data_IF_791920446600
#
_entry.id   IF_791920446600
#
_cell.length_a   1.000
_cell.length_b   1.000
_cell.length_c   1.000
_cell.angle_alpha   90.00
_cell.angle_beta   90.00
_cell.angle_gamma   90.00
#
_symmetry.space_group_name_H-M   'P 1'
#
loop_
_entity.id
_entity.type
_entity.pdbx_description
1 polymer ?
#
# COMPACT_ATOMS: atom_id res chain seq x y z
N UNK A 1 -0.81 -13.35 26.95
CA UNK A 1 -0.87 -14.61 26.30
C UNK A 1 0.80 -15.41 26.43
N UNK A 2 1.58 -14.91 24.77
CA UNK A 2 2.71 -15.35 24.61
C UNK A 2 4.02 -15.77 26.18
N UNK A 3 3.90 -14.66 27.02
CA UNK A 3 4.69 -14.82 28.31
C UNK A 3 3.78 -15.84 29.36
N UNK A 4 2.81 -16.44 29.01
CA UNK A 4 2.09 -17.52 30.22
C UNK A 4 2.61 -18.82 29.23
N UNK A 5 3.05 -19.04 27.74
CA UNK A 5 3.21 -20.10 27.16
C UNK A 5 4.64 -19.91 27.38
N UNK A 6 5.18 -19.27 27.56
CA UNK A 6 6.76 -19.43 27.42
C UNK A 6 7.30 -19.71 29.44
N UNK A 7 6.19 -19.23 29.96
CA UNK A 7 6.70 -19.60 31.55
C UNK A 7 5.91 -21.18 31.54
N UNK A 8 4.53 -22.04 30.76
CA UNK A 8 4.39 -23.13 30.60
C UNK A 8 5.90 -24.15 29.73
N UNK A 9 6.36 -23.57 29.19
CA UNK A 9 7.51 -24.58 28.31
C UNK A 9 8.33 -24.90 29.05
N UNK A 10 8.67 -24.30 29.92
CA UNK A 10 9.96 -24.65 31.46
C UNK A 10 9.29 -25.15 32.58
N UNK A 11 8.19 -25.30 33.04
CA UNK A 11 7.29 -26.32 34.02
C UNK A 11 7.69 -27.62 34.36
N UNK A 12 8.38 -28.35 34.91
CA UNK A 12 8.28 -29.24 34.87
C UNK A 12 7.99 -30.63 36.32
N UNK A 13 8.01 -31.68 36.09
CA UNK A 13 7.78 -32.85 37.59
C UNK A 13 6.44 -32.98 37.48
N UNK A 14 6.51 -33.38 39.12
CA UNK A 14 4.98 -33.65 39.70
C UNK A 14 4.37 -32.13 40.07
N UNK A 15 3.11 -32.64 39.23
CA UNK A 15 2.37 -31.22 39.57
C UNK A 15 2.41 -30.35 38.47
N UNK A 16 3.36 -30.17 37.67
CA UNK A 16 3.43 -29.31 36.74
C UNK A 16 1.98 -29.18 35.59
N UNK A 17 1.16 -30.11 35.52
CA UNK A 17 0.22 -30.02 34.98
C UNK A 17 -0.97 -28.91 35.24
N UNK A 18 -1.18 -29.15 36.70
CA UNK A 18 -1.65 -28.22 37.48
C UNK A 18 -1.60 -26.66 37.58
N UNK A 19 0.48 -26.17 37.49
CA UNK A 19 0.67 -25.24 37.68
C UNK A 19 0.41 -24.58 35.84
N UNK A 20 0.59 -25.44 34.71
CA UNK A 20 0.64 -24.96 33.56
C UNK A 20 -1.06 -24.42 33.39
N UNK A 21 -2.17 -25.74 33.63
CA UNK A 21 -3.16 -25.12 33.80
C UNK A 21 -3.70 -23.30 34.35
N UNK A 22 -3.07 -23.69 35.71
CA UNK A 22 -3.19 -22.14 36.40
C UNK A 22 -2.68 -21.41 35.71
N UNK A 23 -1.70 -21.17 35.25
CA UNK A 23 -0.81 -20.01 34.54
C UNK A 23 -1.57 -19.67 32.77
N UNK A 24 -2.05 -20.25 32.40
CA UNK A 24 -2.42 -20.28 31.46
C UNK A 24 -4.03 -19.78 31.75
N UNK A 25 -5.09 -20.16 32.64
CA UNK A 25 -6.24 -19.76 33.49
C UNK A 25 -5.93 -18.40 33.25
N UNK A 26 -4.86 -18.08 34.60
CA UNK A 26 -4.60 -16.39 34.68
C UNK A 26 -4.26 -15.78 33.45
N UNK A 27 -3.72 -16.57 32.37
CA UNK A 27 -3.36 -15.25 31.17
C UNK A 27 -4.72 -14.63 30.72
N UNK A 28 -5.50 -15.53 30.86
CA UNK A 28 -7.16 -15.66 30.24
C UNK A 28 -7.76 -14.76 31.29
N UNK A 29 -7.47 -14.61 32.43
CA UNK A 29 -8.57 -13.72 33.22
C UNK A 29 -7.86 -12.31 33.03
N UNK A 30 -6.45 -12.20 32.35
CA UNK A 30 -6.36 -10.76 31.95
C UNK A 30 -6.95 -10.06 30.78
N UNK A 31 -7.70 -9.06 31.47
CA UNK A 31 -9.08 -8.01 31.40
C UNK A 31 -8.33 -6.90 29.64
N UNK A 32 -6.76 -7.20 29.95
CA UNK A 32 -6.64 -6.33 28.85
C UNK A 32 -6.03 -7.29 27.63
N UNK A 33 -5.90 -8.80 27.53
CA UNK A 33 -5.71 -9.67 26.83
C UNK A 33 -6.03 -9.24 25.21
N UNK A 34 -7.73 -9.20 25.21
CA UNK A 34 -8.26 -9.31 24.05
C UNK A 34 -8.01 -7.54 23.73
N UNK A 35 -8.13 -6.56 24.24
CA UNK A 35 -7.54 -5.12 23.81
C UNK A 35 -6.49 -4.82 23.24
N UNK A 36 -5.71 -5.81 23.96
CA UNK A 36 -3.67 -5.22 23.65
C UNK A 36 -3.85 -6.38 22.07
N UNK A 37 -4.75 -7.15 21.96
CA UNK A 37 -4.73 -8.24 20.50
C UNK A 37 -5.61 -7.39 19.47
N UNK A 38 -6.11 -6.84 19.43
CA UNK A 38 -7.19 -5.82 18.87
C UNK A 38 -6.34 -4.47 18.26
N UNK A 39 -5.44 -4.21 19.44
CA UNK A 39 -4.71 -2.66 19.01
C UNK A 39 -3.41 -3.40 18.39
N UNK A 40 -3.12 -4.57 18.53
CA UNK A 40 -1.83 -5.37 17.43
C UNK A 40 -2.12 -5.46 16.49
N UNK A 41 -3.55 -6.14 16.11
CA UNK A 41 -4.16 -6.50 14.68
C UNK A 41 -4.61 -5.10 13.85
N UNK A 42 -4.97 -4.64 14.71
CA UNK A 42 -5.73 -2.90 14.02
C UNK A 42 -4.03 -2.35 13.31
N UNK A 43 -3.62 -2.11 14.36
CA UNK A 43 -2.03 -1.05 13.86
C UNK A 43 -1.20 -1.98 12.71
N UNK A 44 -0.97 -3.12 12.90
CA UNK A 44 -0.58 -4.51 11.72
C UNK A 44 -1.51 -3.89 10.31
N UNK A 45 -2.58 -4.09 10.54
CA UNK A 45 -3.51 -3.97 9.69
C UNK A 45 -3.52 -2.35 8.58
N UNK A 46 -3.10 -1.12 9.59
CA UNK A 46 -2.77 -0.21 8.98
C UNK A 46 -1.66 0.15 8.50
N UNK A 47 -0.45 -0.42 9.17
CA UNK A 47 0.87 -0.46 8.81
C UNK A 47 0.54 -1.37 7.29
N UNK A 48 -0.20 -2.52 6.68
CA UNK A 48 0.19 -3.38 5.85
C UNK A 48 -1.23 -2.32 4.71
N UNK A 49 -1.44 -1.63 5.30
CA UNK A 49 -2.72 -0.90 3.92
C UNK A 49 -1.80 0.22 4.04
N UNK A 50 -0.98 0.90 4.43
CA UNK A 50 -0.41 1.95 4.49
C UNK A 50 0.92 1.23 3.10
N UNK A 51 1.67 0.61 3.54
CA UNK A 51 2.72 -0.31 2.56
C UNK A 51 2.06 -0.61 1.12
N UNK A 52 0.83 -1.36 1.29
CA UNK A 52 0.59 -1.64 0.08
C UNK A 52 -0.16 -0.14 -0.49
N UNK A 53 -0.71 0.71 -0.46
CA UNK A 53 -0.64 2.64 -0.95
C UNK A 53 0.45 3.52 -1.07
N UNK A 54 1.15 2.77 -0.47
CA UNK A 54 2.65 3.53 -1.23
C UNK A 54 3.28 2.41 -2.76
N UNK A 55 3.17 1.04 -2.39
CA UNK A 55 3.62 0.27 -3.66
C UNK A 55 2.46 0.40 -4.84
N UNK A 56 1.33 0.52 -4.75
CA UNK A 56 0.45 1.26 -5.71
C UNK A 56 0.79 2.49 -6.01
N UNK A 57 0.87 3.80 -5.24
CA UNK A 57 1.75 5.01 -6.01
C UNK A 57 2.82 4.60 -6.26
N UNK A 58 3.85 4.06 -6.06
CA UNK A 58 5.05 3.88 -6.53
C UNK A 58 5.07 3.19 -7.97
N UNK A 59 4.02 2.26 -8.46
CA UNK A 59 3.89 1.01 -9.29
C UNK A 59 3.44 2.18 -10.22
N UNK A 60 2.06 3.08 -9.91
CA UNK A 60 1.19 3.87 -11.08
C UNK A 60 2.39 4.70 -11.55
N UNK A 61 3.21 5.75 -10.67
CA UNK A 61 4.24 6.63 -10.75
C UNK A 61 5.27 6.10 -11.83
N UNK A 62 5.69 4.81 -11.34
CA UNK A 62 6.45 4.19 -12.53
C UNK A 62 6.04 4.21 -13.74
N UNK A 63 4.84 3.41 -14.18
CA UNK A 63 4.10 2.79 -15.42
C UNK A 63 4.04 4.30 -15.65
N UNK A 64 3.24 5.47 -15.42
CA UNK A 64 3.46 7.06 -15.79
C UNK A 64 4.88 7.54 -16.37
N UNK A 65 5.63 7.40 -15.88
CA UNK A 65 6.76 7.62 -16.30
C UNK A 65 7.35 6.85 -17.54
N UNK A 66 7.21 5.90 -18.04
CA UNK A 66 7.40 5.20 -18.85
C UNK A 66 6.61 5.52 -19.99
N UNK A 67 5.02 5.56 -20.03
CA UNK A 67 4.33 5.57 -20.89
C UNK A 67 4.45 7.64 -21.78
N UNK A 68 4.88 7.95 -20.36
CA UNK A 68 5.69 9.75 -20.97
C UNK A 68 6.62 9.79 -21.82
N UNK A 69 7.97 8.69 -21.45
CA UNK A 69 9.06 8.72 -22.19
C UNK A 69 8.57 7.85 -23.39
N UNK A 70 7.88 7.29 -23.44
CA UNK A 70 7.36 6.59 -24.91
C UNK A 70 6.93 7.72 -25.81
N UNK A 71 5.83 8.45 -25.24
CA UNK A 71 4.61 9.46 -25.90
C UNK A 71 5.77 10.62 -26.21
N UNK A 72 6.90 11.06 -25.54
CA UNK A 72 8.26 11.60 -25.61
C UNK A 72 8.72 11.51 -26.65
N UNK A 73 9.10 10.00 -27.34
CA UNK A 73 10.06 9.26 -27.77
C UNK A 73 9.18 9.58 -29.42
N UNK A 74 7.67 9.19 -29.23
CA UNK A 74 7.21 9.14 -30.30
C UNK A 74 6.94 10.59 -30.82
N UNK A 75 6.93 11.20 -30.31
CA UNK A 75 6.67 13.25 -30.38
C UNK A 75 7.93 13.42 -31.02
N UNK A 76 9.10 13.16 -30.35
CA UNK A 76 10.55 13.75 -30.93
C UNK A 76 10.57 12.59 -32.04
N UNK A 77 10.72 11.61 -32.08
CA UNK A 77 10.55 11.14 -33.83
C UNK A 77 9.61 11.41 -35.16
N UNK A 78 8.31 11.51 -34.47
CA UNK A 78 7.28 11.78 -35.28
C UNK A 78 7.72 13.31 -35.71
N UNK A 79 8.06 14.50 -34.94
CA UNK A 79 8.90 15.63 -35.24
C UNK A 79 10.21 15.27 -36.51
N UNK A 80 10.81 14.95 -36.02
CA UNK A 80 11.89 13.95 -37.17
C UNK A 80 11.48 14.02 -38.34
N UNK A 81 10.22 12.98 -38.21
CA UNK A 81 10.20 12.77 -39.91
C UNK A 81 8.81 13.62 -40.63
N UNK A 82 7.69 14.27 -39.45
CA UNK A 82 6.92 15.62 -40.10
C UNK A 82 7.02 16.71 -39.68
N UNK A 83 8.65 16.96 -39.05
CA UNK A 83 8.98 18.56 -39.72
C UNK A 83 9.12 18.71 -41.03
N UNK A 84 8.99 17.32 -42.11
CA UNK A 84 8.88 17.99 -43.38
C UNK A 84 7.53 17.67 -43.90
N UNK A 85 6.37 17.77 -43.52
CA UNK A 85 5.44 17.58 -44.23
C UNK A 85 4.00 17.42 -43.65
N UNK A 86 4.00 17.96 -42.07
CA UNK A 86 2.01 18.40 -41.78
C UNK A 86 2.19 18.90 -40.34
N UNK A 87 1.89 20.40 -39.94
CA UNK A 87 1.65 20.96 -38.85
C UNK A 87 0.47 20.77 -37.91
N UNK A 88 -0.84 20.29 -39.14
CA UNK A 88 -1.83 20.01 -38.58
C UNK A 88 -1.48 18.52 -37.48
N UNK A 89 -1.37 17.30 -37.25
CA UNK A 89 -0.93 16.70 -37.00
C UNK A 89 -0.48 17.27 -35.21
N UNK A 90 0.88 17.81 -35.78
CA UNK A 90 1.60 18.18 -33.92
C UNK A 90 0.65 19.04 -32.91
N UNK A 91 -0.53 19.55 -33.74
CA UNK A 91 -1.68 19.94 -33.12
C UNK A 91 -2.45 19.24 -32.63
N UNK A 92 -2.93 18.20 -33.12
CA UNK A 92 -3.47 16.87 -32.51
C UNK A 92 -2.65 16.09 -32.02
N UNK A 93 -1.49 15.89 -32.14
CA UNK A 93 -1.23 15.13 -30.47
C UNK A 93 -0.74 15.79 -29.55
N UNK A 94 -0.21 16.66 -29.80
CA UNK A 94 -0.65 18.38 -28.40
C UNK A 94 -1.39 18.28 -27.56
N UNK A 95 -2.77 18.20 -28.92
CA UNK A 95 -4.11 18.21 -27.52
C UNK A 95 -3.92 17.02 -26.91
N UNK A 96 -4.24 16.04 -27.65
CA UNK A 96 -3.98 14.29 -27.04
C UNK A 96 -3.19 14.11 -26.03
N UNK A 97 -2.21 14.63 -26.22
CA UNK A 97 -1.05 14.68 -25.07
C UNK A 97 -1.41 15.65 -23.42
N UNK A 98 -2.25 16.24 -24.01
CA UNK A 98 -2.76 17.15 -22.93
C UNK A 98 -4.22 16.55 -22.25
N UNK A 99 -5.04 15.77 -22.93
CA UNK A 99 -6.54 15.26 -22.66
C UNK A 99 -6.12 14.02 -21.22
N UNK A 100 -5.02 13.57 -21.94
CA UNK A 100 -4.21 12.26 -21.59
C UNK A 100 -3.37 12.92 -19.57
N UNK A 101 -3.17 14.18 -19.71
CA UNK A 101 -2.38 14.36 -18.77
C UNK A 101 -3.33 14.57 -17.84
N UNK A 102 -4.95 15.59 -18.11
CA UNK A 102 -5.96 15.57 -17.36
C UNK A 102 -6.34 14.82 -16.91
N UNK A 103 -6.97 13.90 -17.80
CA UNK A 103 -7.55 12.67 -16.95
C UNK A 103 -6.94 11.86 -16.16
N UNK A 104 -5.04 11.75 -16.42
CA UNK A 104 -4.63 11.30 -14.84
C UNK A 104 -4.76 11.79 -13.77
N UNK A 105 -4.45 13.46 -13.90
CA UNK A 105 -4.54 14.39 -12.96
C UNK A 105 -5.95 14.06 -12.17
N UNK A 106 -6.74 14.11 -13.04
CA UNK A 106 -8.44 13.66 -12.23
C UNK A 106 -8.62 12.21 -11.44
N UNK A 107 -7.81 11.11 -12.20
CA UNK A 107 -7.33 10.15 -11.60
C UNK A 107 -6.62 10.21 -9.73
N UNK A 108 -5.85 10.96 -10.29
CA UNK A 108 -4.77 10.79 -9.25
C UNK A 108 -5.62 11.34 -7.94
N UNK A 109 -6.37 12.79 -7.87
CA UNK A 109 -7.40 13.09 -7.45
C UNK A 109 -8.74 12.49 -6.69
N UNK A 110 -9.06 11.63 -8.03
CA UNK A 110 -9.98 10.83 -6.96
C UNK A 110 -9.73 9.89 -6.17
N UNK A 111 -8.57 9.49 -6.34
CA UNK A 111 -7.74 8.21 -5.72
C UNK A 111 -7.16 9.24 -4.27
N UNK A 112 -7.00 10.23 -4.18
CA UNK A 112 -6.57 11.24 -3.23
C UNK A 112 -7.49 11.29 -2.52
N UNK A 113 -9.39 11.46 -2.86
CA UNK A 113 -10.16 11.80 -1.90
C UNK A 113 -10.67 9.84 -1.68
N UNK A 114 -10.43 9.34 -1.90
CA UNK A 114 -10.96 7.93 -1.15
C UNK A 114 -10.27 7.14 -0.60
N UNK A 115 -8.81 7.90 -0.35
CA UNK A 115 -8.03 7.51 0.46
C UNK A 115 -8.24 8.18 1.79
N UNK A 116 -8.53 7.47 3.03
CA UNK A 116 -8.90 7.52 4.59
C UNK A 116 -8.26 8.70 5.01
N UNK A 117 -8.22 9.47 5.58
CA UNK A 117 -7.78 10.61 6.42
C UNK A 117 -7.07 10.02 7.05
N UNK A 118 -5.71 10.25 6.91
CA UNK A 118 -4.54 9.88 7.97
C UNK A 118 -4.15 10.69 9.23
N UNK A 119 -5.14 9.82 10.41
CA UNK A 119 -4.45 10.02 11.80
C UNK A 119 -3.87 9.52 12.23
#
# INVERSE_FOLDING_TARGET
MEQSYNTCIHDGGRGSDKRRKATICSGFGDEQLFPTIQRQLRNGFSELSRDLDAKIQEAVTTHLAVVQRDVDTLRNENVVLESESDPKFRTRLETAAREIRVQLNDAIAIYARLAPPTF
#
